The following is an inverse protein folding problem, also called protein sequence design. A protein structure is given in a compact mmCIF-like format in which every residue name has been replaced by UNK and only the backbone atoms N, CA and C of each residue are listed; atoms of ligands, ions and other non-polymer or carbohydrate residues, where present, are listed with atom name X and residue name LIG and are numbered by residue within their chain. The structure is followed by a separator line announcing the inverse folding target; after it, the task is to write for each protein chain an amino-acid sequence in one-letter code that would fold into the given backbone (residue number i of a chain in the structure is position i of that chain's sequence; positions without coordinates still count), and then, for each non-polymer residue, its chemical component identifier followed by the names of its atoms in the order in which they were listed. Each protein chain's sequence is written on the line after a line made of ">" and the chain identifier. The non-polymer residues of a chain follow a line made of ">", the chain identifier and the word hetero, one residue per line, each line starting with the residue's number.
data_IF_506395339905
#
_entry.id   IF_506395339905
#
_cell.length_a   1.000
_cell.length_b   1.000
_cell.length_c   1.000
_cell.angle_alpha   90.00
_cell.angle_beta   90.00
_cell.angle_gamma   90.00
#
_symmetry.space_group_name_H-M   'P 1'
#
loop_
_entity.id
_entity.type
_entity.pdbx_description
1 polymer ?
#
# COMPACT_ATOMS: atom_id res chain seq x y z
N UNK A 1 -11.07 -16.41 5.94
CA UNK A 1 -10.16 -15.91 5.04
C UNK A 1 -10.27 -16.10 3.76
N UNK A 2 -10.55 -14.47 2.89
CA UNK A 2 -10.29 -14.87 1.30
C UNK A 2 -9.79 -14.91 0.76
N UNK A 3 -8.43 -14.81 1.14
CA UNK A 3 -6.81 -15.41 1.01
C UNK A 3 -6.21 -16.90 1.22
N UNK A 4 -5.82 -17.27 0.32
CA UNK A 4 -4.94 -18.91 0.68
C UNK A 4 -3.89 -17.99 1.16
N UNK A 5 -3.00 -19.28 1.89
CA UNK A 5 -1.65 -19.26 2.44
C UNK A 5 -0.56 -18.20 1.10
N UNK A 6 -0.57 -18.77 -0.16
CA UNK A 6 0.18 -18.55 -1.01
C UNK A 6 -0.50 -17.05 -2.22
N UNK A 7 -1.87 -16.93 -1.72
CA UNK A 7 -1.91 -15.48 -2.49
C UNK A 7 -1.14 -14.43 -1.83
N UNK A 8 -0.81 -14.17 -0.54
CA UNK A 8 -0.13 -13.07 -0.08
C UNK A 8 1.63 -13.59 0.27
N UNK A 9 2.23 -12.78 -0.46
CA UNK A 9 3.41 -12.43 0.12
C UNK A 9 3.92 -11.56 0.87
N UNK A 10 4.71 -11.72 1.92
CA UNK A 10 4.87 -10.46 2.77
C UNK A 10 6.71 -10.27 2.70
N UNK A 11 7.04 -9.58 1.95
CA UNK A 11 8.90 -9.43 1.87
C UNK A 11 8.38 -8.76 2.99
N UNK A 12 9.80 -8.84 3.91
CA UNK A 12 10.67 -8.05 4.96
C UNK A 12 12.19 -7.30 4.66
N UNK A 13 12.17 -6.31 4.77
CA UNK A 13 13.50 -5.45 4.72
C UNK A 13 13.82 -5.21 6.09
N UNK A 14 15.20 -5.41 6.24
CA UNK A 14 15.95 -4.26 6.81
C UNK A 14 17.06 -4.13 6.68
N UNK A 15 17.21 -2.43 7.19
CA UNK A 15 18.78 -1.92 6.62
C UNK A 15 18.26 -0.67 7.40
N UNK A 16 19.78 0.12 7.75
CA UNK A 16 20.47 1.34 8.01
C UNK A 16 19.67 1.97 7.27
N UNK A 17 18.64 3.13 8.11
CA UNK A 17 18.18 4.57 7.22
C UNK A 17 19.27 5.63 6.81
N UNK A 18 19.03 6.55 5.99
CA UNK A 18 19.81 7.66 6.23
C UNK A 18 20.50 8.20 7.34
N UNK A 19 19.66 8.13 8.16
CA UNK A 19 20.29 8.75 9.74
C UNK A 19 20.94 7.87 10.71
N UNK A 20 21.33 6.63 9.93
CA UNK A 20 21.67 5.79 10.83
C UNK A 20 21.24 4.82 12.06
N UNK A 21 20.09 5.18 11.84
CA UNK A 21 18.79 4.62 12.97
C UNK A 21 18.19 2.99 11.45
N UNK A 22 18.53 1.70 12.33
CA UNK A 22 17.58 1.15 11.30
C UNK A 22 16.19 0.96 11.54
N UNK A 23 16.03 0.53 10.19
CA UNK A 23 14.29 1.18 9.86
C UNK A 23 14.04 -0.23 9.10
N UNK A 24 12.74 -0.66 9.33
CA UNK A 24 12.47 -2.31 8.93
C UNK A 24 11.17 -1.84 7.69
N UNK A 25 10.98 -2.38 6.97
CA UNK A 25 9.97 -2.19 5.79
C UNK A 25 9.55 -3.78 5.29
N UNK A 26 8.37 -3.13 5.12
CA UNK A 26 7.36 -4.48 4.45
C UNK A 26 6.73 -4.44 2.95
N UNK A 27 6.79 -5.35 2.22
CA UNK A 27 6.27 -5.36 0.78
C UNK A 27 5.12 -5.93 0.84
N UNK A 28 3.87 -5.82 0.57
CA UNK A 28 2.81 -6.75 0.37
C UNK A 28 2.19 -6.84 -0.85
N UNK A 29 2.60 -8.23 -1.15
CA UNK A 29 2.51 -8.59 -3.10
C UNK A 29 0.89 -9.54 -2.33
N UNK A 30 -0.16 -8.98 -3.40
CA UNK A 30 -1.36 -9.67 -3.51
C UNK A 30 -1.34 -10.34 -4.80
N UNK A 31 -1.63 -11.91 -5.03
CA UNK A 31 -2.07 -11.90 -6.72
C UNK A 31 -3.00 -11.53 -6.69
N UNK A 32 -3.11 -11.17 -8.41
CA UNK A 32 -4.47 -10.65 -8.93
C UNK A 32 -5.33 -10.77 -9.45
N UNK A 33 -4.96 -12.91 -9.42
CA UNK A 33 -6.54 -13.50 -9.66
C UNK A 33 -7.31 -13.59 -8.18
N UNK A 34 -6.24 -13.68 -6.83
CA UNK A 34 -6.98 -13.82 -5.67
C UNK A 34 -7.57 -12.69 -5.25
N UNK A 35 -7.37 -11.70 -5.98
CA UNK A 35 -8.18 -10.32 -5.56
C UNK A 35 -9.84 -10.17 -6.29
N UNK A 36 -10.15 -11.15 -7.09
CA UNK A 36 -11.28 -11.21 -7.50
C UNK A 36 -12.33 -12.03 -6.90
N UNK A 37 -11.53 -12.70 -5.43
CA UNK A 37 -12.77 -13.06 -4.82
C UNK A 37 -13.07 -12.23 -3.32
N UNK A 38 -12.40 -10.82 -3.68
CA UNK A 38 -13.07 -9.63 -3.39
C UNK A 38 -14.17 -8.56 -4.07
N UNK A 39 -14.26 -9.11 -5.31
CA UNK A 39 -14.67 -8.54 -6.19
C UNK A 39 -14.31 -7.64 -6.71
N UNK A 40 -12.78 -7.68 -6.69
CA UNK A 40 -12.01 -7.18 -7.14
C UNK A 40 -10.94 -7.41 -8.27
N UNK A 41 -11.61 -6.89 -9.56
CA UNK A 41 -11.03 -7.89 -11.48
C UNK A 41 -9.89 -7.26 -11.64
N UNK A 42 -9.02 -7.43 -12.27
CA UNK A 42 -7.97 -6.90 -12.58
C UNK A 42 -8.38 -6.19 -14.15
N UNK A 43 -9.44 -6.43 -14.88
CA UNK A 43 -9.85 -6.19 -16.11
C UNK A 43 -11.26 -4.94 -15.38
N UNK A 44 -11.52 -5.09 -14.44
CA UNK A 44 -12.41 -3.92 -13.65
C UNK A 44 -11.80 -2.78 -14.51
N UNK A 45 -12.82 -1.70 -14.39
CA UNK A 45 -12.21 -0.51 -14.56
C UNK A 45 -11.42 -0.19 -13.42
N UNK A 46 -10.46 0.64 -13.47
CA UNK A 46 -9.77 1.12 -12.60
C UNK A 46 -10.62 1.92 -11.57
N UNK A 47 -10.95 2.24 -10.54
CA UNK A 47 -12.09 2.91 -10.07
C UNK A 47 -11.71 4.60 -10.32
N UNK A 48 -12.46 5.13 -11.60
CA UNK A 48 -11.87 6.35 -11.94
C UNK A 48 -12.57 7.34 -10.97
N UNK A 49 -11.93 8.40 -10.28
CA UNK A 49 -12.43 9.08 -9.61
C UNK A 49 -13.34 10.04 -10.83
N UNK A 50 -14.53 10.07 -10.54
CA UNK A 50 -15.60 10.52 -11.56
C UNK A 50 -15.91 12.25 -10.84
N UNK A 51 -14.43 12.63 -9.67
CA UNK A 51 -14.96 13.56 -8.95
C UNK A 51 -13.33 14.41 -8.90
N UNK A 52 -13.85 15.60 -8.78
CA UNK A 52 -12.53 16.18 -8.01
C UNK A 52 -11.85 15.83 -6.68
N UNK A 53 -10.51 15.81 -7.04
CA UNK A 53 -9.56 15.05 -5.94
C UNK A 53 -10.04 15.83 -4.89
N UNK A 54 -10.02 14.94 -3.90
CA UNK A 54 -10.43 15.41 -2.08
C UNK A 54 -9.38 17.07 -2.11
N UNK A 55 -10.28 17.43 -1.29
CA UNK A 55 -9.25 18.54 -0.89
C UNK A 55 -7.96 18.21 -0.46
N UNK A 56 -6.59 18.97 -0.54
CA UNK A 56 -5.37 18.65 -0.27
C UNK A 56 -5.31 18.08 0.95
N UNK A 57 -6.20 19.25 1.87
CA UNK A 57 -5.91 18.48 3.66
C UNK A 57 -6.29 17.57 3.70
N UNK A 58 -6.95 16.43 3.14
CA UNK A 58 -7.34 15.28 3.55
C UNK A 58 -6.09 14.25 3.80
N UNK A 59 -5.40 14.80 2.41
CA UNK A 59 -4.34 13.48 2.16
C UNK A 59 -2.93 14.16 2.74
N UNK A 60 -3.28 15.58 3.35
CA UNK A 60 -1.97 16.25 4.32
C UNK A 60 -1.66 15.61 5.72
N UNK A 61 -2.73 14.88 5.95
CA UNK A 61 -2.28 13.94 7.33
C UNK A 61 -1.69 13.20 7.38
N UNK A 62 -2.04 12.40 5.83
CA UNK A 62 -1.00 11.18 5.82
C UNK A 62 0.26 11.08 5.30
N UNK A 63 0.31 12.45 4.17
CA UNK A 63 1.90 13.23 3.69
C UNK A 63 2.64 13.41 4.72
N UNK A 64 2.27 14.30 5.54
CA UNK A 64 3.04 14.71 6.49
C UNK A 64 3.68 13.68 7.83
N UNK A 65 2.68 12.52 8.20
CA UNK A 65 3.31 11.52 8.66
C UNK A 65 3.85 10.86 7.86
N UNK A 66 4.12 10.41 6.78
CA UNK A 66 4.71 9.53 5.65
C UNK A 66 6.21 10.70 5.50
N UNK A 67 6.24 12.06 5.51
CA UNK A 67 7.48 12.51 5.52
C UNK A 67 8.15 12.52 6.70
N UNK A 68 7.55 12.90 8.08
CA UNK A 68 8.16 12.88 9.12
C UNK A 68 8.88 11.71 9.56
N UNK A 69 8.13 10.52 9.04
CA UNK A 69 8.65 8.87 8.81
C UNK A 69 9.74 9.00 8.25
N UNK A 70 10.08 9.79 7.13
CA UNK A 70 11.07 9.82 6.33
C UNK A 70 12.44 10.96 7.04
N UNK A 71 12.02 11.48 7.62
CA UNK A 71 13.48 12.38 8.75
C UNK A 71 14.02 11.51 9.79
#
# INVERSE_FOLDING_TARGET
>A
MPFQDDDILIDLVCGPGDDGHWRGWFGVRVRADALRRLGLHPDQPLSRRIGPSPPGWWHAAAERAFREGRR
#
